data_IF_829722737173
#
_entry.id   IF_829722737173
#
_cell.length_a   1.000
_cell.length_b   1.000
_cell.length_c   1.000
_cell.angle_alpha   90.00
_cell.angle_beta   90.00
_cell.angle_gamma   90.00
#
_symmetry.space_group_name_H-M   'P 1'
#
loop_
_entity.id
_entity.type
_entity.pdbx_description
1 polymer ?
#
# COMPACT_ATOMS: atom_id res chain seq x y z
N UNK A 1 -1.11 7.24 -18.58
CA UNK A 1 -2.35 5.84 -18.79
C UNK A 1 -2.70 4.78 -17.82
N UNK A 2 -3.94 4.29 -17.65
CA UNK A 2 -4.50 3.96 -16.78
C UNK A 2 -5.37 2.47 -17.36
N UNK A 3 -5.47 1.31 -17.14
CA UNK A 3 -5.68 -0.03 -18.14
C UNK A 3 -7.26 0.52 -17.44
N UNK A 4 -7.60 -0.05 -18.23
CA UNK A 4 -9.58 -0.82 -17.94
C UNK A 4 -9.43 -1.53 -16.58
N UNK A 5 -10.26 -1.84 -15.49
CA UNK A 5 -9.85 -3.06 -14.56
C UNK A 5 -10.96 -3.73 -15.07
N UNK A 6 -10.50 -5.07 -14.00
CA UNK A 6 -11.68 -6.37 -14.62
C UNK A 6 -12.47 -6.22 -14.82
N UNK A 7 -13.69 -5.58 -13.73
CA UNK A 7 -14.65 -5.40 -13.52
C UNK A 7 -15.58 -5.18 -14.83
N UNK A 8 -15.29 -4.05 -15.27
CA UNK A 8 -15.39 -3.66 -16.79
C UNK A 8 -15.27 -4.35 -18.07
N UNK A 9 -14.32 -5.26 -18.07
CA UNK A 9 -13.56 -5.84 -19.11
C UNK A 9 -14.88 -7.17 -18.60
N UNK A 10 -15.23 -8.01 -17.65
CA UNK A 10 -15.83 -9.15 -17.41
C UNK A 10 -17.30 -9.17 -17.77
N UNK A 11 -17.59 -7.49 -17.25
CA UNK A 11 -19.49 -7.19 -18.02
C UNK A 11 -19.13 -7.10 -19.47
N UNK A 12 -18.34 -6.21 -20.45
CA UNK A 12 -18.27 -6.59 -21.64
C UNK A 12 -17.94 -7.70 -22.73
N UNK A 13 -17.21 -8.75 -21.62
CA UNK A 13 -17.34 -10.19 -22.10
C UNK A 13 -18.14 -10.71 -21.73
N UNK A 14 -19.34 -10.73 -21.17
CA UNK A 14 -20.49 -11.51 -20.70
C UNK A 14 -21.51 -10.38 -21.69
N UNK A 15 -21.21 -9.61 -22.29
CA UNK A 15 -22.62 -8.40 -22.99
C UNK A 15 -22.74 -7.66 -22.17
N UNK A 16 -22.89 -7.81 -20.28
CA UNK A 16 -23.76 -6.56 -20.07
C UNK A 16 -22.68 -5.03 -19.69
N UNK A 17 -21.72 -5.11 -19.96
CA UNK A 17 -21.15 -3.59 -20.05
C UNK A 17 -21.28 -2.77 -21.27
N UNK A 18 -20.72 -1.71 -21.39
CA UNK A 18 -20.64 -0.98 -23.13
C UNK A 18 -18.78 -1.48 -23.41
N UNK A 19 -18.69 -1.71 -24.70
CA UNK A 19 -17.96 -1.68 -25.45
C UNK A 19 -16.50 -0.65 -25.16
N UNK A 20 -15.48 -0.93 -25.50
CA UNK A 20 -14.67 0.15 -25.62
C UNK A 20 -14.73 1.48 -26.26
N UNK A 21 -15.46 2.35 -26.26
CA UNK A 21 -15.89 3.08 -27.08
C UNK A 21 -15.87 4.76 -26.19
N UNK A 22 -15.83 5.86 -26.31
CA UNK A 22 -15.59 7.24 -26.21
C UNK A 22 -13.98 7.27 -25.68
N UNK A 23 -14.09 7.91 -24.24
CA UNK A 23 -13.08 7.93 -23.28
C UNK A 23 -11.64 6.25 -23.35
N UNK A 24 -12.95 5.63 -23.50
CA UNK A 24 -11.98 4.35 -23.14
C UNK A 24 -11.67 3.17 -24.06
N UNK A 25 -12.12 4.24 -25.44
CA UNK A 25 -12.03 3.54 -26.81
C UNK A 25 -10.35 3.03 -26.95
N UNK A 26 -9.37 3.30 -26.66
CA UNK A 26 -8.03 2.98 -26.63
C UNK A 26 -6.94 2.64 -25.56
N UNK A 27 -8.00 2.12 -24.06
CA UNK A 27 -7.51 1.94 -22.78
C UNK A 27 -7.96 -0.01 -23.37
N UNK A 28 -6.52 0.13 -23.40
CA UNK A 28 -6.38 -1.66 -22.83
C UNK A 28 -6.79 -2.06 -21.59
N UNK A 29 -6.85 -3.42 -21.40
CA UNK A 29 -6.64 -4.15 -20.30
C UNK A 29 -5.87 -4.97 -19.91
N UNK A 30 -4.86 -4.82 -18.98
CA UNK A 30 -3.40 -5.72 -18.77
C UNK A 30 -3.31 -6.92 -17.29
N UNK A 31 -5.02 -7.03 -16.98
CA UNK A 31 -4.88 -8.27 -15.96
C UNK A 31 -5.13 -9.71 -16.86
N UNK A 32 -5.20 -10.40 -15.80
CA UNK A 32 -5.21 -12.05 -16.37
C UNK A 32 -5.83 -12.44 -17.87
N UNK A 33 -4.98 -13.38 -18.37
CA UNK A 33 -5.46 -13.41 -19.82
C UNK A 33 -5.55 -12.67 -20.46
N UNK A 34 -4.97 -11.39 -20.64
CA UNK A 34 -5.14 -9.60 -21.13
C UNK A 34 -5.18 -10.19 -22.61
N UNK A 35 -4.52 -10.40 -23.37
CA UNK A 35 -4.67 -10.90 -24.78
C UNK A 35 -6.10 -11.69 -25.29
N UNK A 36 -6.64 -12.45 -24.39
CA UNK A 36 -7.87 -13.60 -24.65
C UNK A 36 -9.16 -12.55 -24.65
N UNK A 37 -8.97 -10.95 -23.87
CA UNK A 37 -10.09 -10.84 -23.36
C UNK A 37 -10.82 -9.72 -24.92
N UNK A 38 -12.17 -10.47 -25.14
CA UNK A 38 -12.51 -9.23 -25.61
C UNK A 38 -12.66 -8.20 -25.62
N UNK A 39 -12.61 -7.46 -24.76
CA UNK A 39 -12.00 -6.12 -24.66
C UNK A 39 -11.01 -5.35 -25.69
N UNK A 40 -9.99 -6.53 -25.13
CA UNK A 40 -8.52 -6.28 -26.13
C UNK A 40 -8.92 -6.36 -27.44
N UNK A 41 -9.08 -7.76 -27.80
CA UNK A 41 -9.50 -8.23 -28.99
C UNK A 41 -10.31 -7.26 -30.10
N UNK A 42 -10.92 -6.63 -29.23
CA UNK A 42 -12.19 -5.13 -30.19
C UNK A 42 -11.30 -4.15 -30.31
N UNK A 43 -10.10 -3.88 -29.41
CA UNK A 43 -9.46 -2.23 -29.16
C UNK A 43 -8.64 -2.88 -30.74
N UNK A 44 -7.69 -3.99 -30.56
CA UNK A 44 -6.91 -4.66 -31.15
C UNK A 44 -7.34 -4.34 -32.95
N UNK A 45 -8.53 -4.87 -32.94
CA UNK A 45 -9.33 -4.54 -34.30
C UNK A 45 -9.65 -3.87 -34.81
N UNK A 46 -10.41 -2.66 -34.26
CA UNK A 46 -10.23 -0.93 -34.35
C UNK A 46 -8.95 -0.70 -34.91
N UNK A 47 -7.79 -0.56 -33.84
CA UNK A 47 -6.58 0.13 -34.29
C UNK A 47 -6.69 -0.39 -36.26
N UNK A 48 -6.09 -1.87 -36.05
CA UNK A 48 -5.58 -2.58 -36.99
C UNK A 48 -6.72 -1.87 -38.19
N UNK A 49 -7.77 -1.93 -37.96
CA UNK A 49 -8.56 -1.24 -39.35
C UNK A 49 -8.52 -0.23 -39.96
N UNK A 50 -8.60 1.03 -38.32
CA UNK A 50 -8.06 2.24 -38.66
C UNK A 50 -6.37 2.20 -39.74
N UNK A 51 -5.35 1.37 -39.06
CA UNK A 51 -3.78 1.24 -39.71
C UNK A 51 -4.27 1.23 -41.13
N UNK A 52 -4.73 0.14 -41.78
CA UNK A 52 -5.49 -0.33 -43.14
C UNK A 52 -5.85 0.76 -43.92
N UNK A 53 -6.93 1.58 -43.34
CA UNK A 53 -7.32 2.30 -43.61
C UNK A 53 -6.80 3.69 -44.26
N UNK A 54 -6.11 4.12 -43.49
CA UNK A 54 -4.85 4.97 -43.09
C UNK A 54 -3.93 5.15 -44.27
N UNK A 55 -3.36 3.39 -44.56
CA UNK A 55 -2.29 3.57 -45.47
C UNK A 55 -2.83 2.86 -47.13
N UNK A 56 -4.51 3.33 -47.05
CA UNK A 56 -4.46 3.00 -48.38
C UNK A 56 -3.82 3.82 -49.42
N UNK A 57 -3.69 3.07 -50.50
CA UNK A 57 -2.86 3.52 -51.32
C UNK A 57 -1.30 3.43 -51.73
N UNK A 58 -0.79 2.69 -49.92
CA UNK A 58 0.60 3.38 -50.10
C UNK A 58 1.24 1.97 -50.02
N UNK A 59 1.94 1.59 -50.89
CA UNK A 59 3.01 0.21 -51.05
C UNK A 59 4.23 0.02 -50.63
N UNK A 60 4.98 -1.44 -50.22
CA UNK A 60 3.37 -2.55 -50.04
C UNK A 60 2.16 -2.45 -49.07
N UNK A 61 1.23 -2.96 -49.36
CA UNK A 61 0.22 -3.13 -48.26
C UNK A 61 0.18 -4.00 -47.50
N UNK A 62 0.43 -4.02 -46.31
CA UNK A 62 0.60 -5.13 -45.49
C UNK A 62 -1.36 -5.76 -45.12
N UNK A 63 -1.34 -7.35 -44.71
CA UNK A 63 -2.66 -7.72 -45.09
C UNK A 63 -2.79 -7.08 -43.54
N UNK A 64 -4.08 -7.28 -43.09
CA UNK A 64 -4.74 -6.53 -41.56
C UNK A 64 -4.17 -7.62 -40.31
N UNK A 65 -4.07 -9.05 -40.48
CA UNK A 65 -3.37 -9.66 -39.86
C UNK A 65 -1.50 -9.57 -39.23
N UNK A 66 -1.03 -9.10 -40.54
CA UNK A 66 0.72 -8.56 -40.26
C UNK A 66 0.08 -7.34 -39.40
N UNK A 67 -0.52 -6.43 -39.45
CA UNK A 67 -0.70 -5.37 -39.08
C UNK A 67 -1.51 -5.24 -37.12
N UNK A 68 -2.43 -6.61 -37.09
CA UNK A 68 -2.58 -7.39 -35.99
C UNK A 68 -1.17 -7.88 -35.11
N UNK A 69 -1.02 -8.53 -35.48
CA UNK A 69 0.58 -9.28 -35.07
C UNK A 69 1.78 -8.27 -34.81
N UNK A 70 1.70 -7.00 -35.10
CA UNK A 70 2.14 -6.20 -35.19
C UNK A 70 1.77 -5.04 -33.90
N UNK A 71 0.80 -4.93 -33.69
CA UNK A 71 -0.05 -4.39 -33.20
C UNK A 71 0.17 -5.00 -31.34
N UNK A 72 -0.30 -6.21 -31.66
CA UNK A 72 0.17 -7.55 -30.26
C UNK A 72 1.10 -7.21 -29.81
N UNK A 73 2.65 -7.03 -30.72
CA UNK A 73 3.98 -7.09 -30.24
C UNK A 73 3.99 -5.70 -29.23
N UNK A 74 3.56 -4.69 -29.62
CA UNK A 74 3.37 -3.27 -28.85
C UNK A 74 2.93 -3.35 -27.57
N UNK A 75 1.49 -3.95 -27.67
CA UNK A 75 0.62 -4.20 -26.43
C UNK A 75 1.34 -5.69 -25.64
N UNK A 76 2.03 -6.01 -25.58
CA UNK A 76 2.99 -7.14 -25.04
C UNK A 76 4.07 -6.30 -24.35
N UNK A 77 4.57 -5.05 -25.08
CA UNK A 77 5.78 -4.53 -24.51
C UNK A 77 5.37 -3.14 -23.84
N UNK A 78 4.03 -2.79 -24.10
CA UNK A 78 2.87 -1.84 -23.17
C UNK A 78 3.01 -2.86 -21.67
N UNK A 79 2.55 -3.86 -22.11
CA UNK A 79 2.32 -4.71 -20.89
C UNK A 79 3.33 -5.25 -19.94
N UNK A 80 4.26 -5.73 -20.73
CA UNK A 80 5.71 -5.54 -19.67
C UNK A 80 5.89 -4.17 -19.00
N UNK A 81 6.29 -3.25 -19.62
CA UNK A 81 6.30 -2.24 -19.59
C UNK A 81 5.60 -1.32 -17.90
N UNK A 82 4.36 -1.85 -18.41
CA UNK A 82 3.09 -1.70 -17.04
C UNK A 82 3.38 -2.18 -15.91
N UNK A 83 3.40 -3.22 -16.06
CA UNK A 83 4.00 -4.46 -14.87
C UNK A 83 5.04 -4.30 -14.19
N UNK A 84 6.20 -3.42 -15.07
CA UNK A 84 7.95 -3.34 -14.40
C UNK A 84 7.34 -2.48 -13.51
N UNK A 85 8.62 -2.58 -12.42
CA UNK A 85 8.70 -1.56 -11.27
C UNK A 85 8.51 -0.53 -11.69
N UNK A 86 8.17 0.81 -11.39
CA UNK A 86 8.42 2.17 -12.12
C UNK A 86 9.60 2.57 -11.61
N UNK A 87 10.81 3.29 -12.61
CA UNK A 87 11.92 3.65 -12.22
C UNK A 87 12.17 4.71 -11.15
N UNK A 88 12.47 4.32 -9.95
CA UNK A 88 12.53 5.66 -8.76
C UNK A 88 13.61 6.62 -9.17
N UNK A 89 14.17 7.55 -8.95
CA UNK A 89 14.88 8.13 -8.79
C UNK A 89 16.12 8.05 -7.59
N UNK A 90 16.97 7.32 -7.63
CA UNK A 90 18.11 7.02 -6.58
C UNK A 90 17.73 8.15 -5.59
N UNK A 91 18.30 7.97 -4.01
CA UNK A 91 18.54 9.19 -3.19
C UNK A 91 19.37 9.83 -3.35
N UNK A 92 20.28 9.70 -4.13
CA UNK A 92 21.31 10.97 -4.60
C UNK A 92 20.75 11.92 -5.65
N UNK A 93 19.42 11.63 -6.50
CA UNK A 93 19.09 12.52 -7.77
C UNK A 93 19.63 12.18 -8.98
N UNK A 94 20.88 11.59 -8.98
CA UNK A 94 21.65 11.69 -10.08
C UNK A 94 21.61 10.57 -11.13
N UNK A 95 20.76 9.41 -10.46
CA UNK A 95 20.31 8.49 -11.43
C UNK A 95 19.20 7.55 -11.38
N UNK A 96 18.45 6.72 -12.08
CA UNK A 96 17.28 5.63 -11.32
C UNK A 96 18.13 4.73 -11.42
N UNK A 97 17.28 4.16 -9.78
CA UNK A 97 17.24 3.30 -9.02
C UNK A 97 17.38 1.99 -10.23
N UNK A 98 19.01 1.20 -10.26
CA UNK A 98 18.70 -0.27 -10.67
C UNK A 98 18.16 -0.93 -10.09
N UNK A 99 17.77 -2.30 -10.74
CA UNK A 99 17.35 -3.39 -10.36
C UNK A 99 17.26 -4.10 -8.98
N UNK A 100 18.69 -3.99 -8.33
CA UNK A 100 19.59 -4.63 -7.16
C UNK A 100 19.25 -3.85 -5.93
N UNK A 101 19.41 -2.26 -6.40
CA UNK A 101 18.74 -0.83 -5.63
C UNK A 101 17.37 -0.88 -5.15
N UNK A 102 16.34 -1.06 -6.46
CA UNK A 102 15.29 -1.47 -5.62
C UNK A 102 14.99 -2.61 -5.27
N UNK A 103 15.58 -3.91 -5.16
CA UNK A 103 15.32 -4.87 -4.72
C UNK A 103 15.80 -4.71 -3.43
N UNK A 104 16.37 -4.21 -3.19
CA UNK A 104 16.96 -3.54 -1.77
C UNK A 104 16.05 -3.19 -0.76
N UNK A 105 15.61 -1.75 -2.02
CA UNK A 105 14.60 -0.79 -1.39
C UNK A 105 13.46 -1.45 -0.59
N UNK A 106 12.97 -2.28 -1.68
CA UNK A 106 11.29 -2.98 -1.10
C UNK A 106 11.76 -4.33 -0.38
N UNK A 107 13.00 -4.87 0.04
CA UNK A 107 13.44 -5.29 1.39
C UNK A 107 13.32 -4.58 2.79
N UNK A 108 14.06 -3.79 2.26
CA UNK A 108 13.97 -2.33 3.47
C UNK A 108 12.86 -1.81 3.83
N UNK A 109 11.53 -1.73 2.69
CA UNK A 109 10.58 -0.81 2.88
C UNK A 109 9.01 -2.06 3.71
N UNK A 110 9.71 -3.31 3.43
CA UNK A 110 9.13 -4.93 3.86
C UNK A 110 9.22 -4.62 5.69
N UNK A 111 10.75 -5.19 5.79
CA UNK A 111 11.57 -4.79 7.38
C UNK A 111 10.74 -4.15 7.93
N UNK A 112 10.57 -2.46 7.40
CA UNK A 112 10.17 -1.50 7.84
C UNK A 112 8.57 -1.57 7.93
N UNK A 113 7.84 -1.98 7.50
CA UNK A 113 6.45 -1.99 7.49
C UNK A 113 5.94 -3.30 8.43
N UNK A 114 6.79 -4.41 8.38
CA UNK A 114 6.55 -5.87 9.21
C UNK A 114 6.93 -5.71 10.65
N UNK A 115 7.96 -4.61 11.04
CA UNK A 115 8.28 -3.89 12.38
C UNK A 115 7.22 -2.90 12.81
N UNK A 116 7.03 -2.02 12.18
CA UNK A 116 5.72 -0.99 12.65
C UNK A 116 3.87 -2.04 12.30
N UNK A 117 4.04 -2.73 11.68
CA UNK A 117 2.83 -3.93 12.42
C UNK A 117 3.00 -4.34 13.99
N UNK A 118 3.94 -4.97 13.85
CA UNK A 118 4.26 -5.51 15.22
C UNK A 118 4.10 -5.06 16.22
N UNK A 119 4.74 -3.64 16.14
CA UNK A 119 4.25 -2.65 17.26
C UNK A 119 3.54 -2.37 17.33
N UNK A 120 2.72 -1.94 16.17
CA UNK A 120 1.22 -1.37 16.75
C UNK A 120 0.11 -2.34 17.02
N UNK A 121 0.85 -3.88 16.85
CA UNK A 121 -0.36 -4.91 17.47
C UNK A 121 0.21 -5.05 19.25
N UNK A 122 1.25 -4.74 19.63
CA UNK A 122 1.50 -4.83 20.55
C UNK A 122 1.17 -3.62 21.57
N UNK A 123 1.40 -2.51 20.68
CA UNK A 123 0.57 -1.24 21.71
C UNK A 123 -1.15 -1.45 21.45
N UNK A 124 -1.93 -2.04 20.53
CA UNK A 124 -2.76 -2.12 20.59
C UNK A 124 -3.48 -2.95 21.88
N UNK A 125 -3.13 -4.52 22.05
CA UNK A 125 -3.25 -5.13 23.06
C UNK A 125 -2.53 -4.88 24.54
N UNK A 126 -1.68 -3.75 24.73
CA UNK A 126 -1.46 -3.10 26.27
C UNK A 126 -2.76 -1.83 26.23
N UNK A 127 -3.06 -1.45 25.06
CA UNK A 127 -3.98 -0.62 25.28
C UNK A 127 -5.95 -1.47 26.00
N UNK A 128 -5.92 -1.96 25.24
CA UNK A 128 -7.10 -2.86 25.37
C UNK A 128 -6.38 -3.73 27.16
N UNK A 129 -5.32 -4.29 27.02
CA UNK A 129 -5.54 -4.47 28.36
C UNK A 129 -5.73 -3.42 30.04
N UNK A 130 -4.90 -2.18 29.77
CA UNK A 130 -5.42 -1.12 30.49
C UNK A 130 -6.51 -0.72 30.42
N UNK A 131 -7.25 -0.47 29.28
CA UNK A 131 -8.57 -0.31 29.59
C UNK A 131 -9.61 -1.04 29.96
N UNK A 132 -9.43 -2.61 29.77
CA UNK A 132 -9.94 -3.19 30.71
C UNK A 132 -9.60 -3.52 32.58
N UNK A 133 -8.72 -3.33 32.95
CA UNK A 133 -7.74 -2.93 34.30
C UNK A 133 -8.19 -1.66 34.77
N UNK A 134 -8.53 -0.65 33.63
CA UNK A 134 -9.09 0.64 34.16
C UNK A 134 -10.83 0.35 34.85
N UNK A 135 -11.05 0.09 34.20
CA UNK A 135 -12.53 -0.20 34.42
C UNK A 135 -12.98 -1.71 35.39
N UNK A 136 -12.30 -2.23 35.46
CA UNK A 136 -12.21 -3.36 36.97
C UNK A 136 -12.23 -2.28 37.82
N UNK A 137 -11.16 -1.70 37.84
CA UNK A 137 -10.54 -0.63 39.03
C UNK A 137 -11.68 -0.04 39.51
N UNK A 138 -12.39 0.85 37.98
CA UNK A 138 -13.78 1.72 38.71
C UNK A 138 -14.76 0.69 39.22
N UNK A 139 -14.80 -0.16 38.78
CA UNK A 139 -16.05 -0.98 38.81
C UNK A 139 -15.95 -2.13 40.58
N UNK A 140 -15.05 -1.74 41.06
CA UNK A 140 -14.50 -1.97 42.45
C UNK A 140 -15.36 -1.33 43.74
N UNK A 141 -16.22 -1.55 44.37
CA UNK A 141 -16.90 -0.94 45.20
C UNK A 141 -16.03 -0.57 46.89
N UNK A 142 -14.84 -1.21 46.76
CA UNK A 142 -14.35 -1.11 47.63
C UNK A 142 -13.03 0.58 47.79
N UNK A 143 -12.97 0.62 46.58
CA UNK A 143 -11.88 2.00 46.42
C UNK A 143 -13.10 3.36 46.61
N UNK A 144 -11.98 4.16 47.67
CA UNK A 144 -12.18 5.77 48.20
C UNK A 144 -12.21 6.15 46.95
N UNK A 145 -13.04 7.39 47.09
CA UNK A 145 -13.36 8.20 46.54
C UNK A 145 -12.48 9.16 45.27
N UNK A 146 -11.52 9.44 46.48
CA UNK A 146 -10.18 9.94 45.75
C UNK A 146 -9.41 9.07 44.54
N UNK A 147 -9.19 7.96 44.47
CA UNK A 147 -8.55 6.75 44.04
C UNK A 147 -9.78 6.83 43.12
N UNK A 148 -10.95 6.62 42.97
CA UNK A 148 -12.06 6.53 41.87
C UNK A 148 -11.76 7.45 41.23
N UNK A 149 -11.46 8.96 41.33
CA UNK A 149 -11.43 10.03 40.34
C UNK A 149 -10.27 9.97 39.51
N UNK A 150 -8.75 9.07 40.42
CA UNK A 150 -7.38 9.22 39.37
C UNK A 150 -8.14 8.13 38.39
N UNK A 151 -8.73 6.87 38.75
CA UNK A 151 -9.14 5.82 37.32
C UNK A 151 -9.80 6.51 36.43
N UNK A 152 -10.62 7.49 36.75
CA UNK A 152 -11.06 8.42 36.37
C UNK A 152 -10.65 9.09 35.07
N UNK A 153 -9.63 9.95 35.87
CA UNK A 153 -8.67 11.05 34.91
C UNK A 153 -7.64 9.97 33.94
N UNK A 154 -7.10 8.95 34.39
CA UNK A 154 -6.86 7.67 33.84
C UNK A 154 -7.59 7.04 32.82
N UNK A 155 -9.08 7.06 32.60
CA UNK A 155 -9.73 6.38 31.65
C UNK A 155 -9.92 7.22 30.56
N UNK A 156 -9.80 8.97 30.66
CA UNK A 156 -10.10 9.90 29.98
C UNK A 156 -8.83 9.89 29.22
N UNK A 157 -7.46 9.92 29.80
CA UNK A 157 -6.25 9.98 29.33
C UNK A 157 -6.02 8.61 28.27
N UNK A 158 -6.18 7.61 28.84
CA UNK A 158 -6.17 6.36 27.46
C UNK A 158 -7.24 6.59 26.79
N UNK A 159 -8.17 7.00 27.41
CA UNK A 159 -9.37 6.96 25.88
C UNK A 159 -8.65 7.82 24.82
N UNK A 160 -8.06 9.34 25.03
CA UNK A 160 -7.32 10.14 24.34
C UNK A 160 -6.28 9.82 23.18
N UNK A 161 -5.37 9.38 24.09
CA UNK A 161 -4.22 8.69 23.51
C UNK A 161 -4.32 7.52 22.56
N UNK A 162 -5.44 6.32 23.15
CA UNK A 162 -5.50 5.52 22.29
C UNK A 162 -4.13 4.10 22.13
N UNK A 163 -4.11 3.58 20.90
CA UNK A 163 -3.15 3.11 20.63
C UNK A 163 -1.51 4.01 20.81
N UNK A 164 -1.56 5.27 20.11
CA UNK A 164 0.33 6.12 20.40
C UNK A 164 -0.23 6.54 21.22
N UNK A 165 -0.74 6.55 22.48
CA UNK A 165 -0.40 6.18 23.94
C UNK A 165 0.25 5.86 24.37
N UNK A 166 0.49 4.34 24.25
CA UNK A 166 0.93 2.98 24.59
C UNK A 166 2.39 3.11 24.19
N UNK A 167 3.23 2.35 24.89
CA UNK A 167 4.73 2.59 24.80
C UNK A 167 4.75 1.29 23.75
N UNK A 168 6.39 0.99 22.65
CA UNK A 168 6.40 0.34 21.94
C UNK A 168 7.51 -0.86 22.19
N UNK A 169 7.95 -0.43 23.86
CA UNK A 169 8.86 -1.40 24.05
C UNK A 169 10.27 -2.18 23.34
N UNK A 170 10.47 -1.88 22.02
CA UNK A 170 11.90 -1.81 21.71
C UNK A 170 12.90 -1.03 22.57
N UNK A 171 12.47 -0.56 23.04
CA UNK A 171 13.55 0.38 24.41
C UNK A 171 14.20 -0.23 25.22
N UNK A 172 13.91 -0.99 25.58
CA UNK A 172 14.22 -1.91 26.53
C UNK A 172 15.29 -3.08 26.39
N UNK A 173 15.41 -3.21 25.00
CA UNK A 173 16.62 -4.49 24.68
C UNK A 173 17.89 -4.10 23.82
N UNK A 174 18.19 -2.64 24.32
CA UNK A 174 19.74 -2.08 24.30
C UNK A 174 20.29 -3.11 25.40
N UNK A 175 20.33 -4.44 24.76
CA UNK A 175 21.76 -5.08 25.39
C UNK A 175 22.94 -4.52 25.07
N UNK A 176 23.40 -3.81 26.00
CA UNK A 176 24.72 -3.23 26.14
C UNK A 176 24.63 -2.18 26.93
N UNK A 177 24.25 -1.63 28.09
CA UNK A 177 24.81 -1.18 29.17
C UNK A 177 24.91 -1.47 30.32
N UNK A 178 26.43 -1.38 30.86
CA UNK A 178 26.85 -2.03 32.06
C UNK A 178 26.09 -1.07 33.17
N UNK A 179 25.77 -2.24 34.70
CA UNK A 179 24.47 -2.04 35.68
C UNK A 179 25.26 -0.65 36.23
N UNK A 180 24.58 0.29 36.24
CA UNK A 180 24.29 1.54 36.59
C UNK A 180 22.87 1.66 36.81
N UNK A 181 22.81 0.98 38.40
CA UNK A 181 21.42 1.25 38.67
C UNK A 181 20.47 2.18 38.56
N UNK A 182 19.52 2.46 38.40
CA UNK A 182 18.99 3.88 38.71
C UNK A 182 19.20 4.87 39.92
N UNK A 183 19.79 5.54 39.41
CA UNK A 183 20.19 6.21 40.72
C UNK A 183 18.60 7.32 40.95
N UNK A 184 18.34 7.55 42.12
CA UNK A 184 17.36 7.82 42.84
C UNK A 184 17.33 9.43 42.51
N UNK A 185 16.74 10.01 42.45
CA UNK A 185 16.10 11.58 42.31
C UNK A 185 16.74 11.97 43.95
N UNK A 186 17.43 12.51 44.00
CA UNK A 186 17.58 13.33 45.27
C UNK A 186 17.40 15.22 45.15
N UNK A 187 16.33 14.99 45.64
CA UNK A 187 15.05 15.90 45.82
C UNK A 187 15.39 16.48 47.53
N UNK A 188 16.32 17.39 47.25
CA UNK A 188 16.61 18.07 48.56
C UNK A 188 15.59 18.91 49.27
N UNK A 189 14.47 18.93 50.46
CA UNK A 189 13.64 19.36 50.64
C UNK A 189 13.93 21.21 51.17
N UNK A 190 13.33 22.07 50.72
CA UNK A 190 13.75 23.45 51.12
C UNK A 190 13.04 23.33 52.92
N UNK A 191 14.21 23.61 53.74
CA UNK A 191 14.06 24.18 55.00
C UNK A 191 13.73 25.84 55.36
N UNK A 192 12.18 25.69 55.15
CA UNK A 192 11.37 26.91 55.94
C UNK A 192 12.13 27.27 57.13
#
# INVERSE_FOLDING_TARGET
YSPIDDQTVDNFGEGRGQGPEGVNAQRLYFGTGWRRAAWNQQIVASIAETVVTEADGLQPMLSIDVVKAAIWDYVTQAQASWTAPKPCVHENGLHLENNDEAAIRQGKQLSRREKATQINCLKKEKYEFRRNGISALLGDPSQDQVTKRKWEMMAEINTALQIEGQSSEESDYDQDRPPNGSLPLKVSRPRY
#
